data_IF_186384534355
#
_entry.id   IF_186384534355
#
_cell.length_a   1.000
_cell.length_b   1.000
_cell.length_c   1.000
_cell.angle_alpha   90.00
_cell.angle_beta   90.00
_cell.angle_gamma   90.00
#
_symmetry.space_group_name_H-M   'P 1'
#
loop_
_entity.id
_entity.type
_entity.pdbx_description
1 polymer ?
#
# COMPACT_ATOMS: atom_id res chain seq x y z
N UNK A 1 -8.20 -5.99 3.92
CA UNK A 1 -7.44 -5.60 3.19
C UNK A 1 -6.21 -5.76 4.02
N UNK A 2 -5.92 -4.81 4.65
CA UNK A 2 -4.26 -5.21 5.49
C UNK A 2 -4.70 -6.74 6.28
N UNK A 3 -5.39 -7.60 6.57
CA UNK A 3 -5.23 -8.70 6.95
C UNK A 3 -4.78 -9.63 6.41
N UNK A 4 -4.72 -9.72 5.27
CA UNK A 4 -4.40 -10.74 3.98
C UNK A 4 -2.57 -10.20 3.64
N UNK A 5 -2.48 -8.77 4.12
CA UNK A 5 -1.39 -8.67 3.95
C UNK A 5 -0.12 -9.18 4.71
N UNK A 6 -0.72 -9.70 5.75
CA UNK A 6 0.08 -9.98 7.03
C UNK A 6 1.64 -10.97 6.87
N UNK A 7 1.38 -11.96 6.13
CA UNK A 7 2.15 -12.56 5.50
C UNK A 7 3.46 -11.88 4.94
N UNK A 8 3.48 -10.51 4.44
CA UNK A 8 4.79 -9.55 4.20
C UNK A 8 5.05 -9.11 5.34
N UNK A 9 4.91 -9.02 6.40
CA UNK A 9 5.24 -8.35 7.18
C UNK A 9 6.52 -8.29 7.68
N UNK A 10 7.44 -7.50 7.77
CA UNK A 10 9.00 -7.39 8.33
C UNK A 10 8.98 -7.83 9.90
N UNK A 11 10.26 -9.15 10.07
CA UNK A 11 10.75 -8.90 11.70
C UNK A 11 9.72 -8.14 12.35
N UNK A 12 9.43 -8.51 14.28
CA UNK A 12 9.30 -7.50 15.06
C UNK A 12 9.81 -6.57 15.06
N UNK A 13 11.25 -6.41 15.14
CA UNK A 13 12.20 -5.53 15.79
C UNK A 13 12.12 -4.24 14.29
N UNK A 14 12.13 -4.62 13.56
CA UNK A 14 11.62 -3.63 12.09
C UNK A 14 10.28 -3.05 11.57
N UNK A 15 9.41 -3.45 12.58
CA UNK A 15 7.93 -3.06 12.40
C UNK A 15 7.56 -1.47 13.26
N UNK A 16 7.03 -0.53 12.63
CA UNK A 16 6.33 0.05 12.88
C UNK A 16 4.92 1.23 12.80
N UNK A 17 4.95 2.00 13.64
CA UNK A 17 3.44 2.32 13.55
C UNK A 17 3.19 3.82 12.91
N UNK A 18 2.35 4.45 11.89
CA UNK A 18 1.65 5.43 11.47
C UNK A 18 1.78 6.74 12.64
N UNK A 19 2.33 7.86 12.51
CA UNK A 19 2.63 8.54 13.72
C UNK A 19 0.56 8.92 13.99
N UNK A 20 0.56 9.30 15.15
CA UNK A 20 -1.03 9.79 15.08
C UNK A 20 -1.91 9.93 14.20
N UNK A 21 -1.48 11.30 13.68
CA UNK A 21 -2.23 11.85 12.70
C UNK A 21 -2.77 11.38 11.67
N UNK A 22 -1.75 10.27 11.13
CA UNK A 22 -2.21 9.13 9.86
C UNK A 22 -2.46 8.14 10.28
N UNK A 23 -3.04 7.65 11.34
CA UNK A 23 -3.44 6.47 11.90
C UNK A 23 -4.92 6.27 11.42
N UNK A 24 -5.08 5.29 10.66
CA UNK A 24 -6.35 5.20 9.67
C UNK A 24 -7.57 4.92 11.19
N UNK A 25 -8.75 5.85 11.22
CA UNK A 25 -8.73 5.77 12.42
C UNK A 25 -9.88 4.15 12.26
N UNK A 26 -10.07 3.68 13.49
CA UNK A 26 -10.70 2.33 13.82
C UNK A 26 -11.89 1.91 13.01
N UNK A 27 -11.61 0.61 11.97
CA UNK A 27 -12.93 0.19 11.64
C UNK A 27 -13.87 0.82 10.54
N UNK A 28 -13.46 0.52 9.28
CA UNK A 28 -14.99 0.22 8.48
C UNK A 28 -15.72 1.45 8.57
N UNK A 29 -15.36 2.76 7.65
CA UNK A 29 -16.44 3.35 7.22
C UNK A 29 -16.70 2.44 5.81
N UNK A 30 -17.88 2.32 5.63
CA UNK A 30 -17.99 1.46 4.24
C UNK A 30 -17.93 2.68 2.83
N UNK A 31 -17.08 3.79 3.11
CA UNK A 31 -17.36 5.33 3.04
C UNK A 31 -16.18 5.74 2.80
N UNK A 32 -15.23 5.56 3.17
CA UNK A 32 -13.55 6.02 2.44
C UNK A 32 -13.80 5.27 0.77
N UNK A 33 -14.97 5.50 0.34
CA UNK A 33 -15.35 5.86 -0.97
C UNK A 33 -14.07 7.05 -1.68
N UNK A 34 -13.36 6.86 -2.30
CA UNK A 34 -12.57 8.16 -3.00
C UNK A 34 -13.75 9.31 -3.60
N UNK A 35 -13.69 10.39 -2.55
CA UNK A 35 -14.42 11.39 -2.82
C UNK A 35 -14.17 11.95 -4.22
N UNK A 36 -14.16 11.48 -5.37
CA UNK A 36 -14.63 11.60 -6.74
C UNK A 36 -15.93 11.62 -7.07
N UNK A 37 -17.01 12.25 -6.13
CA UNK A 37 -18.26 12.50 -6.60
C UNK A 37 -18.28 14.00 -7.26
N UNK A 38 -16.97 14.27 -7.42
CA UNK A 38 -17.35 15.27 -7.86
C UNK A 38 -16.87 15.16 -9.57
N UNK A 39 -18.02 15.07 -10.16
CA UNK A 39 -18.67 14.44 -11.74
C UNK A 39 -17.71 13.62 -12.47
N UNK A 40 -18.14 12.25 -12.41
CA UNK A 40 -17.70 11.42 -13.24
C UNK A 40 -17.89 11.77 -14.43
N UNK A 41 -17.53 12.05 -15.69
CA UNK A 41 -17.65 12.37 -16.83
C UNK A 41 -17.99 10.74 -17.34
N UNK A 42 -19.29 10.97 -18.21
CA UNK A 42 -19.88 9.55 -18.83
C UNK A 42 -18.72 9.14 -19.75
N UNK A 43 -18.15 8.15 -19.33
CA UNK A 43 -16.95 7.26 -20.16
C UNK A 43 -15.63 7.10 -19.39
N UNK A 44 -15.72 7.25 -18.23
CA UNK A 44 -14.27 7.14 -17.13
C UNK A 44 -14.74 5.53 -16.57
N UNK A 45 -14.17 4.51 -17.38
CA UNK A 45 -13.95 3.29 -16.47
C UNK A 45 -13.61 3.69 -14.98
N UNK A 46 -14.23 2.92 -14.28
CA UNK A 46 -13.97 3.24 -12.69
C UNK A 46 -12.41 2.62 -12.61
N UNK A 47 -11.43 2.73 -11.60
CA UNK A 47 -10.14 2.70 -11.24
C UNK A 47 -10.62 1.70 -10.39
N UNK A 48 -10.32 0.04 -10.71
CA UNK A 48 -10.84 -1.26 -10.37
C UNK A 48 -11.59 -0.86 -8.55
N UNK A 49 -12.74 -1.91 -7.86
CA UNK A 49 -13.25 -1.38 -7.29
C UNK A 49 -12.90 -2.34 -6.28
N UNK A 50 -13.00 -2.10 -4.96
CA UNK A 50 -13.02 -3.29 -3.59
C UNK A 50 -11.96 -3.82 -3.29
N UNK A 51 -10.79 -3.67 -2.43
CA UNK A 51 -10.30 -4.53 -1.38
C UNK A 51 -9.01 -4.74 -1.70
N UNK A 52 -8.72 -4.73 -3.20
CA UNK A 52 -7.66 -5.65 -3.53
C UNK A 52 -6.26 -4.38 -3.80
N UNK A 53 -4.89 -5.16 -3.06
CA UNK A 53 -3.50 -4.29 -2.77
C UNK A 53 -3.24 -3.45 -4.42
N UNK A 54 -3.04 -1.91 -3.68
CA UNK A 54 -2.55 -1.42 -5.38
C UNK A 54 -1.35 -1.98 -6.53
N UNK A 55 -1.71 -2.01 -7.86
CA UNK A 55 -1.02 -2.68 -8.66
C UNK A 55 1.06 -2.62 -7.61
N UNK A 56 0.93 -0.97 -7.83
CA UNK A 56 2.32 -0.35 -7.36
C UNK A 56 2.51 -1.47 -6.36
N UNK A 57 1.94 -1.92 -5.47
CA UNK A 57 2.05 -2.22 -3.83
C UNK A 57 2.22 -3.87 -4.14
N UNK A 58 1.39 -4.53 -4.95
CA UNK A 58 1.97 -6.21 -5.25
C UNK A 58 3.03 -6.10 -5.83
N UNK A 59 3.73 -4.70 -7.14
CA UNK A 59 4.81 -5.42 -7.87
C UNK A 59 6.26 -5.03 -6.88
N UNK A 60 6.08 -4.18 -5.67
CA UNK A 60 6.81 -3.97 -4.64
C UNK A 60 6.95 -5.29 -4.16
N UNK A 61 5.67 -6.28 -3.40
CA UNK A 61 5.85 -7.54 -2.67
C UNK A 61 6.25 -8.37 -3.64
N UNK A 62 6.22 -8.24 -4.97
CA UNK A 62 6.53 -9.12 -5.67
C UNK A 62 8.37 -9.26 -6.00
N UNK A 63 8.73 -8.28 -6.16
CA UNK A 63 10.65 -8.07 -5.83
C UNK A 63 10.75 -8.53 -4.73
N UNK A 64 10.08 -8.45 -3.71
CA UNK A 64 10.68 -9.30 -2.34
C UNK A 64 10.44 -8.57 -1.15
N UNK A 65 10.08 -6.87 -1.51
CA UNK A 65 9.74 -5.80 -0.34
C UNK A 65 8.95 -6.79 0.40
N UNK A 66 8.71 -5.76 1.90
CA UNK A 66 8.34 -6.32 2.94
C UNK A 66 7.24 -5.53 3.99
N UNK A 67 6.39 -5.18 4.40
CA UNK A 67 5.60 -4.72 4.55
C UNK A 67 6.12 -3.80 6.22
N UNK A 68 6.19 -2.70 6.83
CA UNK A 68 6.49 -2.34 8.13
C UNK A 68 5.57 -2.77 9.18
N UNK A 69 4.21 -2.30 8.65
CA UNK A 69 3.37 -1.78 9.86
C UNK A 69 1.85 -1.71 9.03
N UNK A 70 1.15 -0.98 9.74
CA UNK A 70 -0.21 -0.92 9.53
C UNK A 70 -0.10 0.48 8.73
N UNK A 71 -0.90 0.56 7.73
CA UNK A 71 -1.10 1.95 6.45
C UNK A 71 -1.06 3.14 7.14
N UNK A 72 -0.94 4.24 6.79
CA UNK A 72 -0.42 5.31 7.21
C UNK A 72 -1.83 5.98 5.69
N UNK A 73 -2.62 6.69 6.72
CA UNK A 73 -3.89 7.61 5.49
C UNK A 73 -3.12 9.22 5.57
N UNK A 74 -2.89 9.46 3.71
CA UNK A 74 -2.98 10.79 3.43
C UNK A 74 -4.32 11.18 3.47
N UNK A 75 -4.93 12.14 3.79
CA UNK A 75 -6.25 13.20 4.19
C UNK A 75 -6.26 13.95 2.87
N UNK A 76 -5.60 14.42 1.95
CA UNK A 76 -5.47 15.25 1.22
C UNK A 76 -5.95 14.80 -0.45
N UNK A 77 -5.12 13.51 -0.36
CA UNK A 77 -5.56 12.66 -1.65
C UNK A 77 -6.28 11.44 -1.19
N UNK A 78 -6.72 11.46 0.14
CA UNK A 78 -7.57 10.46 0.17
C UNK A 78 -7.24 8.52 -0.02
N UNK A 79 -5.66 8.48 0.36
CA UNK A 79 -4.65 7.57 -0.39
C UNK A 79 -4.42 6.91 1.06
N UNK A 80 -4.41 5.63 1.11
CA UNK A 80 -3.42 4.92 2.17
C UNK A 80 -1.97 4.34 1.74
N UNK A 81 -1.42 4.19 2.60
CA UNK A 81 0.18 3.95 1.83
C UNK A 81 0.69 3.36 3.07
N UNK A 82 1.72 2.04 2.25
CA UNK A 82 2.50 1.31 3.35
C UNK A 82 3.67 1.47 3.36
N UNK A 83 4.54 1.76 4.44
CA UNK A 83 5.85 1.97 4.72
C UNK A 83 6.38 0.45 4.28
N UNK A 84 7.29 0.54 3.11
CA UNK A 84 7.71 -0.72 2.95
C UNK A 84 9.59 -0.74 2.62
N UNK A 85 9.75 -2.14 3.16
CA UNK A 85 11.47 -2.11 3.15
C UNK A 85 11.64 -3.08 1.96
N UNK A 86 12.65 -2.90 1.29
CA UNK A 86 13.25 -3.72 0.67
C UNK A 86 15.22 -4.18 0.47
N UNK A 87 15.31 -5.18 1.24
CA UNK A 87 16.59 -5.82 1.24
C UNK A 87 17.20 -6.28 0.00
N UNK A 88 18.25 -5.44 -0.07
CA UNK A 88 18.80 -4.78 -1.57
C UNK A 88 20.05 -6.16 -2.10
N UNK A 89 20.25 -6.82 -0.52
CA UNK A 89 21.31 -8.06 -1.16
C UNK A 89 20.46 -9.16 -1.45
N UNK A 90 19.13 -9.33 -1.28
CA UNK A 90 18.23 -10.69 -1.83
C UNK A 90 17.38 -10.26 -2.72
N UNK A 91 17.51 -8.67 -3.47
CA UNK A 91 17.14 -8.59 -4.49
C UNK A 91 16.97 -9.93 -6.16
N UNK A 92 15.95 -10.16 -6.95
CA UNK A 92 16.07 -11.00 -7.63
C UNK A 92 17.39 -10.55 -8.58
N UNK A 93 18.18 -11.30 -8.83
CA UNK A 93 19.39 -11.05 -10.22
C UNK A 93 18.66 -10.23 -11.64
N UNK A 94 17.37 -10.43 -12.04
CA UNK A 94 16.85 -10.16 -13.00
C UNK A 94 16.34 -8.63 -12.79
N UNK A 95 15.82 -7.76 -11.75
CA UNK A 95 15.74 -7.01 -10.80
C UNK A 95 16.42 -5.89 -10.72
N UNK A 96 17.56 -6.75 -9.92
CA UNK A 96 19.02 -5.94 -9.51
C UNK A 96 20.08 -5.22 -10.96
N UNK A 97 19.59 -6.54 -12.08
CA UNK A 97 20.67 -6.16 -13.36
C UNK A 97 20.09 -5.13 -14.19
N UNK A 98 18.46 -4.92 -13.90
CA UNK A 98 17.93 -4.32 -14.59
C UNK A 98 17.81 -2.35 -13.92
N UNK A 99 17.64 -2.37 -12.42
CA UNK A 99 17.72 -1.11 -11.54
C UNK A 99 18.86 -0.71 -10.84
N UNK A 100 20.11 -1.59 -10.32
CA UNK A 100 20.79 -1.54 -10.04
C UNK A 100 22.26 -1.55 -10.57
N UNK A 101 22.22 -1.15 -11.92
CA UNK A 101 23.58 -0.75 -12.56
C UNK A 101 24.45 -0.13 -11.94
#
# INVERSE_FOLDING_TARGET
>A
MYQKLRSHLVAPALRTQPRPEFVVAGGAHPGYSCACSRRMRPGSTPPATDGASSRLLRAYLAIGAKICGQPAIDREFGTIDFLTLLDLQTLPAIVRAHFLR
#
